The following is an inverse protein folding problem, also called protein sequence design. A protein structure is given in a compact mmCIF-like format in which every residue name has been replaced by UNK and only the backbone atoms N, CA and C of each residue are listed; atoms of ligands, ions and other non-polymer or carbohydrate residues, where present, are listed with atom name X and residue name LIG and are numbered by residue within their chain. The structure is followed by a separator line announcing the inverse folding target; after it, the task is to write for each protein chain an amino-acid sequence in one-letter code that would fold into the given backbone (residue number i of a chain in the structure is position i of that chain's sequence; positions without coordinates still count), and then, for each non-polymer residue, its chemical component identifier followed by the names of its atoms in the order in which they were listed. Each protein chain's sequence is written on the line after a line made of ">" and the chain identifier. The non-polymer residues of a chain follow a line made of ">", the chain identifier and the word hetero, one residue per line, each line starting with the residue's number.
data_IF_394999458992
#
_entry.id   IF_394999458992
#
_cell.length_a   1.000
_cell.length_b   1.000
_cell.length_c   1.000
_cell.angle_alpha   90.00
_cell.angle_beta   90.00
_cell.angle_gamma   90.00
#
_symmetry.space_group_name_H-M   'P 1'
#
loop_
_entity.id
_entity.type
_entity.pdbx_description
1 polymer ?
#
# COMPACT_ATOMS: atom_id res chain seq x y z
N UNK A 1 -13.50 -9.23 -3.38
CA UNK A 1 -12.00 -9.21 -3.90
C UNK A 1 -11.06 -7.89 -3.70
N UNK A 2 -10.84 -6.95 -4.27
CA UNK A 2 -10.36 -5.85 -4.32
C UNK A 2 -10.80 -5.10 -2.87
N UNK A 3 -11.96 -5.00 -2.71
CA UNK A 3 -12.90 -4.02 -1.12
C UNK A 3 -12.41 -4.71 -0.19
N UNK A 4 -12.17 -5.75 -0.15
CA UNK A 4 -11.94 -6.41 1.11
C UNK A 4 -10.42 -6.53 1.35
N UNK A 5 -9.70 -6.32 1.08
CA UNK A 5 -7.97 -6.39 0.89
C UNK A 5 -7.73 -4.71 2.23
N UNK A 6 -6.87 -5.70 2.95
CA UNK A 6 -6.81 -4.19 3.73
C UNK A 6 -5.29 -4.92 4.22
N UNK A 7 -4.46 -5.43 3.74
CA UNK A 7 -3.02 -6.18 4.12
C UNK A 7 -2.34 -6.61 2.24
N UNK A 8 -1.35 -5.86 2.93
CA UNK A 8 0.12 -6.36 1.89
C UNK A 8 0.87 -6.86 2.37
N UNK A 9 1.72 -7.78 2.67
CA UNK A 9 2.89 -8.39 3.60
C UNK A 9 3.80 -8.69 2.13
N UNK A 10 5.01 -8.28 2.29
CA UNK A 10 6.49 -8.87 1.93
C UNK A 10 6.64 -9.87 2.43
N UNK A 11 7.13 -11.28 1.99
CA UNK A 11 8.17 -12.05 2.46
C UNK A 11 9.77 -11.59 2.44
N UNK A 12 10.42 -12.14 3.56
CA UNK A 12 11.22 -12.86 2.86
C UNK A 12 11.86 -13.32 1.92
N UNK A 13 13.14 -13.50 1.22
CA UNK A 13 13.42 -13.22 -0.58
C UNK A 13 13.25 -14.78 -0.15
N UNK A 14 12.33 -15.75 -1.52
CA UNK A 14 11.98 -16.96 -1.61
C UNK A 14 11.34 -17.68 -0.28
N UNK A 15 10.69 -16.73 -0.08
CA UNK A 15 9.98 -17.50 1.37
C UNK A 15 7.98 -16.84 1.51
N UNK A 16 7.86 -16.53 -0.20
CA UNK A 16 6.32 -16.39 0.20
C UNK A 16 5.25 -17.50 0.69
N UNK A 17 5.87 -18.61 0.07
CA UNK A 17 5.17 -20.07 0.63
C UNK A 17 4.80 -20.04 2.32
N UNK A 18 5.93 -20.23 2.88
CA UNK A 18 5.80 -20.03 4.28
C UNK A 18 4.76 -18.96 4.88
N UNK A 19 5.27 -18.17 4.04
CA UNK A 19 4.66 -16.70 4.97
C UNK A 19 3.10 -16.82 4.73
N UNK A 20 2.69 -17.46 3.55
CA UNK A 20 1.47 -17.75 3.70
C UNK A 20 0.88 -18.84 4.93
N UNK A 21 1.65 -19.97 4.55
CA UNK A 21 1.03 -20.82 6.09
C UNK A 21 1.30 -20.20 7.52
N UNK A 22 1.71 -19.32 7.68
CA UNK A 22 1.66 -18.17 9.18
C UNK A 22 0.76 -17.72 8.79
N UNK A 23 0.09 -16.84 7.94
CA UNK A 23 -0.70 -15.91 7.67
C UNK A 23 -2.25 -16.81 8.21
N UNK A 24 -2.38 -17.76 7.28
CA UNK A 24 -3.52 -18.73 7.68
C UNK A 24 -4.34 -18.76 9.03
N UNK A 25 -4.01 -18.47 9.86
CA UNK A 25 -4.61 -18.58 11.19
C UNK A 25 -4.91 -16.89 11.58
N UNK A 26 -4.79 -16.27 11.25
CA UNK A 26 -4.78 -14.72 11.08
C UNK A 26 -5.69 -13.63 10.12
N UNK A 27 -5.74 -14.57 9.12
CA UNK A 27 -6.52 -13.92 7.97
C UNK A 27 -6.32 -14.71 6.37
N UNK A 28 -7.36 -14.22 5.34
CA UNK A 28 -7.75 -14.91 4.45
C UNK A 28 -6.41 -14.02 3.49
N UNK A 29 -5.43 -14.71 2.94
CA UNK A 29 -4.55 -14.41 2.24
C UNK A 29 -4.11 -15.04 1.07
N UNK A 30 -3.77 -14.48 -0.25
CA UNK A 30 -3.04 -15.37 -1.39
C UNK A 30 -1.99 -14.45 -1.78
N UNK A 31 -1.19 -15.29 -2.88
CA UNK A 31 -0.55 -14.35 -3.74
C UNK A 31 -1.06 -13.32 -4.68
N UNK A 32 0.33 -11.91 -4.57
CA UNK A 32 -0.06 -10.83 -5.30
C UNK A 32 -0.48 -10.97 -6.96
N UNK A 33 0.62 -12.42 -7.48
CA UNK A 33 1.24 -12.52 -8.69
C UNK A 33 2.37 -12.08 -8.65
N UNK A 34 2.80 -11.04 -7.62
CA UNK A 34 4.26 -10.25 -7.84
C UNK A 34 5.10 -11.31 -6.56
N UNK A 35 6.63 -11.64 -7.22
CA UNK A 35 7.32 -12.19 -6.10
C UNK A 35 7.05 -12.09 -4.94
N UNK A 36 7.04 -12.69 -3.97
CA UNK A 36 7.51 -12.10 -2.52
C UNK A 36 6.36 -11.55 -2.08
N UNK A 37 5.33 -10.92 -2.75
CA UNK A 37 4.05 -10.39 -2.53
C UNK A 37 2.78 -11.27 -1.93
N UNK A 38 2.30 -10.98 -0.63
CA UNK A 38 1.33 -11.88 -0.51
C UNK A 38 0.09 -10.18 -0.26
N UNK A 39 -1.07 -10.63 -0.60
CA UNK A 39 -1.86 -9.06 -0.35
C UNK A 39 -3.31 -10.32 0.38
N UNK A 40 -4.29 -9.56 1.35
CA UNK A 40 -5.11 -10.00 2.00
C UNK A 40 -5.67 -9.10 3.30
N UNK A 41 -6.61 -9.83 3.70
CA UNK A 41 -7.69 -9.27 4.52
C UNK A 41 -7.44 -10.15 5.67
N UNK A 42 -7.41 -9.00 7.22
CA UNK A 42 -7.31 -9.60 8.66
C UNK A 42 -8.57 -9.00 9.02
N UNK A 43 -9.42 -9.59 9.70
CA UNK A 43 -10.13 -8.73 11.05
C UNK A 43 -9.85 -7.45 11.78
N UNK A 44 -8.80 -7.64 12.19
CA UNK A 44 -8.15 -7.33 13.62
C UNK A 44 -6.91 -6.51 13.14
N UNK A 45 -7.09 -5.62 12.43
CA UNK A 45 -5.74 -4.97 11.49
C UNK A 45 -4.79 -4.52 12.83
N UNK A 46 -4.94 -4.18 13.90
CA UNK A 46 -4.41 -3.58 14.93
C UNK A 46 -3.74 -4.54 15.72
N UNK A 47 -4.24 -5.51 16.00
CA UNK A 47 -3.63 -6.69 16.67
C UNK A 47 -2.77 -7.46 15.93
N UNK A 48 -3.01 -7.62 14.12
CA UNK A 48 -2.26 -7.94 13.26
C UNK A 48 -0.69 -7.40 13.09
N UNK A 49 -0.86 -6.36 13.30
CA UNK A 49 0.10 -5.13 13.27
C UNK A 49 1.37 -5.28 14.10
N UNK A 50 0.57 -5.40 15.65
CA UNK A 50 1.43 -5.63 16.59
C UNK A 50 2.02 -7.10 17.34
N UNK A 51 1.10 -8.07 16.42
CA UNK A 51 2.05 -9.61 16.39
C UNK A 51 3.06 -9.44 15.14
N UNK A 52 2.77 -8.46 14.08
CA UNK A 52 3.95 -8.92 13.04
C UNK A 52 4.80 -7.74 13.59
N UNK A 53 4.72 -6.44 14.55
CA UNK A 53 6.35 -6.36 14.65
C UNK A 53 7.10 -7.17 16.09
N UNK A 54 5.88 -7.71 16.99
CA UNK A 54 6.60 -8.94 17.80
C UNK A 54 7.07 -9.78 16.45
N UNK A 55 6.95 -10.34 15.75
CA UNK A 55 8.11 -11.14 15.24
C UNK A 55 7.40 -12.72 15.13
N UNK A 56 5.83 -12.82 15.13
CA UNK A 56 5.23 -13.61 15.45
C UNK A 56 5.39 -14.35 14.08
N UNK A 57 5.76 -13.93 12.72
CA UNK A 57 5.88 -14.48 11.29
C UNK A 57 7.39 -14.30 11.25
N UNK A 58 8.21 -15.54 11.28
CA UNK A 58 9.65 -15.61 11.07
C UNK A 58 9.87 -14.89 9.42
N UNK A 59 9.06 -15.46 8.76
CA UNK A 59 9.14 -14.77 6.99
C UNK A 59 9.08 -13.63 6.38
N UNK A 60 7.73 -13.09 7.68
CA UNK A 60 7.71 -11.80 7.12
C UNK A 60 8.41 -10.46 7.24
N UNK A 61 8.91 -9.64 5.90
CA UNK A 61 9.93 -9.04 6.00
C UNK A 61 9.01 -7.17 6.19
N UNK A 62 7.78 -7.18 5.78
CA UNK A 62 7.34 -5.66 5.64
C UNK A 62 5.76 -6.02 6.25
N UNK A 63 5.07 -5.58 6.84
CA UNK A 63 3.75 -5.31 6.52
C UNK A 63 3.35 -3.70 5.77
N UNK A 64 2.40 -3.48 5.03
CA UNK A 64 1.67 -2.25 4.88
C UNK A 64 0.14 -2.73 4.46
N UNK A 65 -0.54 -1.65 5.65
CA UNK A 65 -1.95 -1.75 6.01
C UNK A 65 -2.38 -1.27 4.82
N UNK A 66 -3.56 -1.50 3.77
CA UNK A 66 -4.16 -0.92 2.82
C UNK A 66 -4.89 -0.45 3.33
N UNK A 67 -5.18 1.31 2.66
CA UNK A 67 -6.46 1.69 3.08
C UNK A 67 -7.65 2.23 1.31
N UNK A 68 -6.60 1.72 0.81
CA UNK A 68 -7.59 1.80 -0.65
C UNK A 68 -7.57 0.60 -1.59
N UNK A 69 -7.58 0.10 -2.60
CA UNK A 69 -7.40 -0.85 -3.60
C UNK A 69 -7.95 -0.32 -4.97
N UNK A 70 -7.36 -0.50 -6.13
CA UNK A 70 -8.08 -0.35 -7.41
C UNK A 70 -7.50 -1.22 -8.36
N UNK A 71 -8.03 -1.13 -9.47
CA UNK A 71 -7.43 -1.02 -10.87
C UNK A 71 -7.32 0.25 -11.61
N UNK A 72 -6.23 0.36 -11.81
CA UNK A 72 -5.70 1.40 -13.05
C UNK A 72 -5.29 1.06 -13.80
N UNK A 73 -5.22 1.18 -15.46
CA UNK A 73 -4.25 1.54 -16.67
C UNK A 73 -3.38 2.57 -16.65
N UNK A 74 -1.91 2.08 -17.01
CA UNK A 74 -0.82 3.52 -16.84
C UNK A 74 -1.60 4.74 -17.36
N UNK A 75 -2.39 4.64 -18.81
CA UNK A 75 -2.65 6.03 -19.18
C UNK A 75 -3.34 6.69 -18.51
N UNK A 76 -3.81 6.49 -17.60
CA UNK A 76 -4.89 7.18 -16.46
C UNK A 76 -4.62 7.22 -14.57
N UNK A 77 -3.36 6.47 -15.11
CA UNK A 77 -2.66 6.24 -13.53
C UNK A 77 -2.76 7.97 -12.83
N UNK A 78 -2.15 8.98 -13.04
CA UNK A 78 -2.24 10.24 -12.62
C UNK A 78 -3.36 10.69 -12.11
N UNK A 79 -4.73 10.60 -12.93
CA UNK A 79 -5.48 11.38 -12.85
C UNK A 79 -6.22 10.43 -11.97
N UNK A 80 -6.54 9.10 -12.08
CA UNK A 80 -7.11 8.38 -11.04
C UNK A 80 -6.01 8.43 -9.49
N UNK A 81 -5.26 8.54 -9.09
CA UNK A 81 -4.31 8.66 -8.15
C UNK A 81 -5.08 10.45 -7.24
N UNK A 82 -4.21 11.47 -7.98
CA UNK A 82 -5.18 12.52 -7.88
C UNK A 82 -6.15 12.69 -7.36
N UNK A 83 -7.26 12.18 -7.91
CA UNK A 83 -8.77 12.35 -7.60
C UNK A 83 -8.95 11.57 -5.77
N UNK A 84 -8.44 10.11 -5.57
CA UNK A 84 -8.61 9.54 -4.47
C UNK A 84 -7.48 9.67 -4.00
N UNK A 85 -6.70 10.53 -3.53
CA UNK A 85 -5.82 11.37 -2.54
C UNK A 85 -6.05 12.27 -2.37
N UNK A 86 -6.98 12.93 -2.87
CA UNK A 86 -7.80 14.39 -2.04
C UNK A 86 -8.89 14.13 -0.77
N UNK A 87 -8.90 12.71 -0.81
CA UNK A 87 -9.68 12.12 0.71
C UNK A 87 -8.89 12.33 2.05
N UNK A 88 -7.58 12.64 1.65
CA UNK A 88 -6.61 13.12 3.07
C UNK A 88 -6.19 14.26 3.15
N UNK A 89 -7.09 15.19 2.83
CA UNK A 89 -6.59 16.50 2.93
C UNK A 89 -6.97 16.75 4.18
N UNK A 90 -8.17 16.53 5.19
CA UNK A 90 -8.48 16.88 5.76
C UNK A 90 -7.30 16.02 7.32
N UNK A 91 -6.86 15.49 6.76
CA UNK A 91 -5.77 14.46 7.77
C UNK A 91 -4.67 14.58 7.85
N UNK A 92 -3.62 16.17 7.56
CA UNK A 92 -3.19 16.92 7.36
C UNK A 92 -2.96 18.18 7.92
N UNK A 93 -2.92 18.47 9.10
CA UNK A 93 -2.71 19.62 9.80
C UNK A 93 -1.75 21.05 9.02
N UNK A 94 -2.12 22.00 9.09
CA UNK A 94 -1.19 23.08 8.58
C UNK A 94 0.58 22.79 8.50
N UNK A 95 0.66 22.83 10.18
CA UNK A 95 2.06 22.58 10.55
C UNK A 95 2.78 20.66 10.46
N UNK A 96 2.07 19.87 9.46
CA UNK A 96 2.98 18.50 9.06
C UNK A 96 3.47 19.00 7.76
N UNK A 97 4.74 17.89 8.02
CA UNK A 97 5.01 17.64 6.70
C UNK A 97 4.46 16.21 6.23
N UNK A 98 4.23 15.92 4.82
CA UNK A 98 4.00 14.76 4.09
C UNK A 98 5.01 14.57 2.75
N UNK A 99 5.01 13.21 2.14
CA UNK A 99 6.06 12.63 1.16
C UNK A 99 4.75 11.60 0.55
N UNK A 100 4.73 11.70 -0.69
CA UNK A 100 4.66 10.46 -1.37
C UNK A 100 5.39 9.92 -1.83
N UNK A 101 5.45 8.34 -1.48
CA UNK A 101 6.55 7.38 -2.33
C UNK A 101 5.61 6.31 -2.80
N UNK A 102 6.31 6.17 -4.46
CA UNK A 102 6.02 4.94 -5.11
C UNK A 102 6.80 4.15 -5.34
N UNK A 103 6.20 3.05 -5.01
CA UNK A 103 7.13 1.02 -5.06
C UNK A 103 6.04 0.76 -6.24
N UNK A 104 7.03 0.60 -7.07
CA UNK A 104 6.36 -0.74 -8.22
C UNK A 104 6.94 -2.44 -8.32
N UNK A 105 6.17 -3.04 -8.48
CA UNK A 105 6.59 -4.67 -8.22
C UNK A 105 6.22 -4.66 -10.33
N UNK A 106 5.82 -3.93 -10.66
CA UNK A 106 5.79 -4.48 -12.13
C UNK A 106 5.86 -2.83 -13.06
N UNK A 107 5.47 -3.08 -14.50
CA UNK A 107 5.04 -2.02 -15.32
C UNK A 107 6.57 -0.90 -15.44
N UNK A 108 7.76 -1.63 -15.63
CA UNK A 108 8.95 -0.57 -15.29
C UNK A 108 8.99 0.47 -16.13
N UNK A 109 8.19 0.05 -17.70
CA UNK A 109 8.73 1.10 -18.75
C UNK A 109 7.41 1.78 -18.98
N UNK A 110 6.95 1.64 -18.37
CA UNK A 110 5.37 2.66 -19.14
C UNK A 110 5.09 3.53 -17.21
N UNK A 111 5.90 3.43 -16.40
CA UNK A 111 5.33 4.34 -15.00
C UNK A 111 6.40 4.83 -14.86
N UNK A 112 6.92 6.16 -14.58
CA UNK A 112 8.11 6.50 -13.72
C UNK A 112 7.33 6.80 -12.20
N UNK A 113 8.11 6.13 -11.68
CA UNK A 113 7.84 6.60 -9.97
C UNK A 113 7.86 7.94 -9.09
N UNK A 114 9.01 8.51 -9.92
CA UNK A 114 9.61 9.85 -9.72
C UNK A 114 8.37 10.82 -10.09
N UNK A 115 8.16 10.28 -11.43
CA UNK A 115 7.06 11.29 -11.90
C UNK A 115 5.68 11.39 -11.29
N UNK A 116 5.16 10.10 -10.81
CA UNK A 116 4.20 10.22 -9.95
C UNK A 116 4.45 10.56 -9.04
N UNK A 117 4.92 10.54 -8.08
CA UNK A 117 5.66 10.90 -6.65
C UNK A 117 5.69 12.83 -6.54
N UNK A 118 6.02 13.21 -7.69
CA UNK A 118 6.06 14.80 -8.03
C UNK A 118 4.77 15.27 -8.09
N UNK A 119 4.21 14.86 -9.55
CA UNK A 119 3.12 15.12 -9.56
C UNK A 119 1.68 15.15 -9.14
N UNK A 120 1.89 13.98 -8.37
CA UNK A 120 0.34 13.50 -7.42
C UNK A 120 1.16 14.48 -5.74
N UNK A 121 2.37 14.28 -5.50
CA UNK A 121 2.53 14.98 -4.51
C UNK A 121 2.79 16.46 -4.51
N UNK A 122 2.59 16.92 -6.07
CA UNK A 122 2.67 18.81 -6.19
C UNK A 122 1.30 18.71 -6.02
N UNK A 123 0.49 18.21 -7.18
CA UNK A 123 -1.16 18.52 -6.66
C UNK A 123 -1.87 18.27 -5.27
N UNK A 124 -1.09 17.59 -4.24
CA UNK A 124 -2.09 17.49 -3.13
C UNK A 124 -0.99 18.67 -2.38
N UNK A 125 -0.49 19.22 -2.54
CA UNK A 125 0.34 20.31 -1.86
C UNK A 125 -0.72 21.62 -2.44
N UNK A 126 -0.76 21.59 -3.52
CA UNK A 126 -1.57 22.95 -3.94
C UNK A 126 -2.42 22.90 -4.02
N UNK A 127 -3.52 21.73 -3.55
CA UNK A 127 -4.71 21.26 -3.01
C UNK A 127 -5.05 21.97 -1.16
N UNK A 128 -3.73 21.28 -0.53
CA UNK A 128 -3.88 21.17 1.14
C UNK A 128 -3.72 22.99 1.50
N UNK A 129 -3.14 23.89 0.59
CA UNK A 129 -2.48 25.34 0.40
C UNK A 129 -3.80 26.20 0.14
N UNK A 130 -5.12 25.46 -0.62
CA UNK A 130 -6.38 26.18 -0.97
C UNK A 130 -7.13 25.94 0.08
N UNK A 131 -7.13 25.17 1.17
CA UNK A 131 -8.11 25.11 2.06
C UNK A 131 -7.72 25.54 3.29
N UNK A 132 -6.50 25.31 3.69
CA UNK A 132 -5.78 26.48 4.48
C UNK A 132 -5.45 28.17 4.08
#
# INVERSE_FOLDING_TARGET
>A
MLEDLNVLAISERDAERELLLELEEDGEFESSGFQDIVIGHVEEIVEFLEDAENKKYPHLNRVIPIDDAFFVAPENLMAVLKRRIERYIDEIEPSETFGFRVERHGTKDDISSQAVESEVGGYFYDLIEKVY
#
